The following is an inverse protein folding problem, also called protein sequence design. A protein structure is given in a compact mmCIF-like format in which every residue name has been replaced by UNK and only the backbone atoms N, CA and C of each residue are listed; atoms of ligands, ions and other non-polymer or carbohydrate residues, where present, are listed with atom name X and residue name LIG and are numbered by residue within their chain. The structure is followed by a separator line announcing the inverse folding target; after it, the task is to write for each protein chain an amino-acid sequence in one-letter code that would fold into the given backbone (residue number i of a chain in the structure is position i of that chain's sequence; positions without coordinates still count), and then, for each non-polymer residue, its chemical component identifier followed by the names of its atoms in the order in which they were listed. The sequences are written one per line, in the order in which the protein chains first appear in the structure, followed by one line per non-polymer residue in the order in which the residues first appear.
data_IF_324651063678
#
_entry.id   IF_324651063678
#
_cell.length_a   1.000
_cell.length_b   1.000
_cell.length_c   1.000
_cell.angle_alpha   90.00
_cell.angle_beta   90.00
_cell.angle_gamma   90.00
#
_symmetry.space_group_name_H-M   'P 1'
#
loop_
_entity.id
_entity.type
_entity.pdbx_description
1 polymer ?
#
# COMPACT_ATOMS: atom_id res chain seq x y z
N UNK A 1 -17.66 4.66 9.08
CA UNK A 1 -18.84 5.55 8.46
C UNK A 1 -18.53 6.50 7.69
N UNK A 2 -18.06 7.43 7.01
CA UNK A 2 -17.58 8.18 5.88
C UNK A 2 -17.71 7.07 4.80
N UNK A 3 -16.66 6.64 4.63
CA UNK A 3 -17.00 5.35 3.63
C UNK A 3 -17.94 5.18 3.09
N UNK A 4 -18.53 3.93 4.35
CA UNK A 4 -20.13 3.56 3.89
C UNK A 4 -21.50 4.60 3.37
N UNK A 5 -21.33 5.98 4.29
CA UNK A 5 -21.82 7.01 3.18
C UNK A 5 -21.99 7.50 2.13
N UNK A 6 -20.82 6.87 1.74
CA UNK A 6 -20.20 7.83 0.46
C UNK A 6 -20.23 6.85 -0.51
N UNK A 7 -20.18 5.31 -0.20
CA UNK A 7 -20.46 4.14 -1.56
C UNK A 7 -21.62 3.11 -1.22
N UNK A 8 -21.94 3.11 -0.03
CA UNK A 8 -22.80 2.03 0.27
C UNK A 8 -23.95 1.80 -0.42
N UNK A 9 -24.70 3.08 -0.91
CA UNK A 9 -25.73 3.42 -2.02
C UNK A 9 -25.49 3.28 -2.82
N UNK A 10 -26.97 3.07 -3.97
CA UNK A 10 -26.90 2.34 -5.31
C UNK A 10 -26.03 3.48 -6.65
N UNK A 11 -25.84 4.63 -5.86
CA UNK A 11 -25.18 5.95 -6.30
C UNK A 11 -24.61 6.54 -5.59
N UNK A 12 -23.06 6.82 -6.00
CA UNK A 12 -22.13 7.62 -4.63
C UNK A 12 -23.04 8.70 -4.24
N UNK A 13 -22.81 9.04 -2.47
CA UNK A 13 -23.30 10.43 -2.15
C UNK A 13 -22.07 11.31 -2.03
N UNK A 14 -22.64 12.50 -2.86
CA UNK A 14 -21.21 13.43 -2.97
C UNK A 14 -21.12 14.26 -1.57
N UNK A 15 -22.01 14.06 -0.69
CA UNK A 15 -22.06 15.21 -0.03
C UNK A 15 -22.16 14.59 1.64
N UNK A 16 -21.02 14.69 2.30
CA UNK A 16 -21.34 14.24 3.76
C UNK A 16 -22.00 15.11 4.88
N UNK A 17 -22.88 14.95 5.75
CA UNK A 17 -23.49 15.71 6.48
C UNK A 17 -22.61 16.54 7.50
N UNK A 18 -22.94 17.55 8.21
CA UNK A 18 -22.40 17.98 9.42
C UNK A 18 -21.70 17.15 10.32
N UNK A 19 -22.96 15.90 10.98
CA UNK A 19 -22.82 14.85 11.85
C UNK A 19 -21.52 13.90 11.59
N UNK A 20 -21.15 13.94 10.37
CA UNK A 20 -19.86 13.32 9.61
C UNK A 20 -18.46 13.82 10.01
N UNK A 21 -18.85 14.87 8.98
CA UNK A 21 -18.06 16.43 8.15
C UNK A 21 -17.35 17.07 9.29
N UNK A 22 -18.03 16.94 10.73
CA UNK A 22 -17.28 18.19 11.38
C UNK A 22 -16.33 17.23 12.18
N UNK A 23 -16.86 16.18 12.77
CA UNK A 23 -16.25 15.44 13.78
C UNK A 23 -15.02 14.93 13.11
N UNK A 24 -15.30 14.02 12.00
CA UNK A 24 -13.90 13.31 11.12
C UNK A 24 -12.84 14.54 10.40
N UNK A 25 -13.34 15.49 9.95
CA UNK A 25 -12.38 16.88 9.75
C UNK A 25 -11.71 17.05 10.91
N UNK A 26 -12.20 17.18 12.15
CA UNK A 26 -11.41 17.41 13.63
C UNK A 26 -10.39 16.66 13.61
N UNK A 27 -10.96 15.59 13.58
CA UNK A 27 -10.09 13.93 14.48
C UNK A 27 -8.81 13.78 13.03
N UNK A 28 -9.21 13.92 12.04
CA UNK A 28 -8.21 14.37 10.68
C UNK A 28 -6.99 14.85 10.64
N UNK A 29 -7.17 16.53 11.49
CA UNK A 29 -6.43 17.42 11.76
C UNK A 29 -5.76 17.02 12.46
N UNK A 30 -6.68 16.43 13.66
CA UNK A 30 -5.66 16.15 14.70
C UNK A 30 -4.70 15.03 14.97
N UNK A 31 -4.96 14.08 13.80
CA UNK A 31 -4.07 12.85 13.82
C UNK A 31 -2.99 13.32 12.72
N UNK A 32 -3.16 14.21 11.43
CA UNK A 32 -2.30 14.63 10.40
C UNK A 32 -2.66 14.14 9.18
N UNK A 33 -3.51 13.63 9.13
CA UNK A 33 -4.60 12.41 8.37
C UNK A 33 -5.76 13.10 7.32
N UNK A 34 -5.66 13.12 6.14
CA UNK A 34 -6.93 13.09 5.15
C UNK A 34 -7.90 12.85 5.63
N UNK A 35 -9.03 13.30 5.88
CA UNK A 35 -10.28 12.86 6.03
C UNK A 35 -10.94 11.95 4.81
N UNK A 36 -10.29 10.82 4.94
CA UNK A 36 -10.70 9.55 4.07
C UNK A 36 -10.16 8.30 4.50
N UNK A 37 -10.32 7.38 4.26
CA UNK A 37 -10.19 5.93 4.89
C UNK A 37 -8.60 5.51 4.23
N UNK A 38 -7.70 6.11 4.98
CA UNK A 38 -6.40 5.47 4.38
C UNK A 38 -5.87 4.76 5.12
N UNK A 39 -4.69 3.90 4.37
CA UNK A 39 -3.84 2.37 5.18
C UNK A 39 -4.07 2.57 6.64
N UNK A 40 -3.10 3.51 7.09
CA UNK A 40 -3.25 3.98 8.73
C UNK A 40 -4.72 3.55 8.90
N UNK A 41 -6.20 3.87 8.84
CA UNK A 41 -7.36 3.97 9.76
C UNK A 41 -7.48 2.31 8.99
N UNK A 42 -7.80 1.93 7.97
CA UNK A 42 -8.02 0.59 7.39
C UNK A 42 -7.39 -0.74 7.82
N UNK A 43 -5.73 -0.36 8.18
CA UNK A 43 -5.06 -1.38 8.62
C UNK A 43 -4.57 -1.40 10.21
N UNK A 44 -3.79 0.01 10.31
CA UNK A 44 -2.61 0.43 11.46
C UNK A 44 -3.74 0.44 12.84
N UNK A 45 -4.46 0.75 12.65
CA UNK A 45 -5.78 1.21 13.44
C UNK A 45 -6.84 0.32 14.03
N UNK A 46 -6.92 -0.32 12.87
CA UNK A 46 -7.97 -1.36 12.99
C UNK A 46 -7.86 -2.99 12.79
N UNK A 47 -7.21 -3.72 14.05
CA UNK A 47 -7.07 -4.65 14.57
C UNK A 47 -7.24 -4.96 15.73
N UNK A 48 -7.64 -6.06 16.44
CA UNK A 48 -7.32 -6.82 17.35
C UNK A 48 -7.03 -8.47 17.85
N UNK A 49 -5.94 -8.80 18.83
CA UNK A 49 -6.01 -10.04 18.58
C UNK A 49 -7.00 -10.67 19.45
N UNK A 50 -6.89 -11.96 18.95
CA UNK A 50 -7.95 -12.88 19.39
C UNK A 50 -8.07 -13.50 21.14
N UNK A 51 -6.17 -13.47 21.06
CA UNK A 51 -6.14 -13.43 22.94
C UNK A 51 -5.11 -12.68 23.40
N UNK A 52 -4.86 -13.13 24.85
CA UNK A 52 -3.75 -11.77 25.17
C UNK A 52 -2.36 -12.55 25.05
N UNK A 53 -1.11 -12.21 24.37
CA UNK A 53 -0.15 -12.43 24.27
C UNK A 53 0.01 -13.50 23.23
N UNK A 54 -0.76 -13.34 22.46
CA UNK A 54 -1.02 -14.56 21.05
C UNK A 54 0.12 -13.71 20.02
N UNK A 55 0.86 -14.39 19.10
CA UNK A 55 1.63 -14.55 18.21
C UNK A 55 1.07 -13.70 16.90
N UNK A 56 1.32 -12.11 17.29
CA UNK A 56 0.43 -10.99 15.80
C UNK A 56 0.98 -11.33 14.73
N UNK A 57 2.36 -11.81 14.67
CA UNK A 57 2.56 -11.89 13.15
C UNK A 57 1.71 -13.11 12.49
N UNK A 58 0.82 -13.80 12.93
CA UNK A 58 -0.10 -14.76 12.73
C UNK A 58 -1.40 -13.94 12.38
N UNK A 59 -1.85 -14.04 11.13
CA UNK A 59 -3.05 -13.86 10.41
C UNK A 59 -3.98 -14.31 11.31
N UNK A 60 -4.59 -15.42 11.26
CA UNK A 60 -5.39 -16.08 12.02
C UNK A 60 -5.34 -15.70 13.35
N UNK A 61 -4.75 -15.14 14.11
CA UNK A 61 -4.29 -14.58 15.14
C UNK A 61 -5.37 -12.75 15.69
N UNK A 62 -5.43 -12.69 14.68
CA UNK A 62 -6.11 -10.92 14.40
C UNK A 62 -7.46 -10.88 14.15
N UNK A 63 -8.18 -10.25 14.25
CA UNK A 63 -9.73 -10.19 13.78
C UNK A 63 -9.73 -8.22 13.53
N UNK A 64 -10.25 -7.38 12.63
CA UNK A 64 -10.42 -6.58 11.90
C UNK A 64 -11.40 -6.07 12.86
N UNK A 65 -11.29 -4.67 13.41
CA UNK A 65 -12.47 -4.07 14.57
C UNK A 65 -13.41 -3.98 13.20
N UNK A 66 -13.54 -3.05 12.91
CA UNK A 66 -13.98 -2.48 11.42
C UNK A 66 -14.23 -2.86 10.47
N UNK A 67 -15.40 -3.64 9.57
CA UNK A 67 -15.56 -3.86 8.61
C UNK A 67 -16.95 -3.31 7.60
N UNK A 68 -16.77 -3.22 6.20
CA UNK A 68 -17.49 -2.21 5.44
C UNK A 68 -18.70 -3.43 5.10
N UNK A 69 -18.45 -4.57 4.27
CA UNK A 69 -18.79 -5.73 3.84
C UNK A 69 -19.57 -6.79 5.06
N UNK A 70 -18.81 -6.52 5.93
CA UNK A 70 -18.89 -7.81 7.31
C UNK A 70 -18.29 -9.59 6.85
N UNK A 71 -18.00 -9.36 6.03
CA UNK A 71 -17.14 -10.14 5.49
C UNK A 71 -15.86 -11.09 5.83
N UNK A 72 -16.06 -12.47 6.44
CA UNK A 72 -13.94 -12.84 6.19
C UNK A 72 -13.25 -11.98 5.56
N UNK A 73 -13.12 -12.07 4.35
CA UNK A 73 -12.68 -11.86 3.40
C UNK A 73 -12.06 -10.57 3.67
N UNK A 74 -13.37 -9.36 4.06
CA UNK A 74 -12.39 -8.16 4.08
C UNK A 74 -11.77 -8.04 5.77
N UNK A 75 -11.92 -8.69 6.45
CA UNK A 75 -11.41 -8.98 7.71
C UNK A 75 -9.68 -9.76 7.29
N UNK A 76 -9.75 -10.75 6.60
CA UNK A 76 -8.62 -11.13 6.35
C UNK A 76 -7.79 -10.35 5.13
N UNK A 77 -8.07 -9.17 4.52
CA UNK A 77 -7.58 -9.05 3.78
C UNK A 77 -6.72 -7.39 4.38
N UNK A 78 -7.19 -7.36 5.69
CA UNK A 78 -7.14 -6.25 6.70
C UNK A 78 -5.95 -7.02 7.69
N UNK A 79 -5.84 -8.16 7.78
CA UNK A 79 -5.52 -8.61 8.63
C UNK A 79 -3.68 -9.29 7.95
N UNK A 80 -4.14 -9.51 6.88
CA UNK A 80 -2.58 -10.13 6.58
C UNK A 80 -1.87 -9.13 6.06
N UNK A 81 -2.54 -7.74 6.29
CA UNK A 81 -1.49 -6.37 5.95
C UNK A 81 -0.88 -6.06 7.49
N UNK A 82 -1.65 -6.56 8.32
CA UNK A 82 -1.49 -6.59 9.83
C UNK A 82 -0.29 -7.29 10.29
N UNK A 83 -0.80 -8.79 9.69
CA UNK A 83 0.57 -9.51 10.14
C UNK A 83 2.12 -9.13 8.94
N UNK A 84 1.77 -8.72 8.10
CA UNK A 84 3.03 -8.15 8.14
C UNK A 84 3.61 -6.88 8.27
N UNK A 85 2.73 -5.79 8.65
CA UNK A 85 3.45 -5.18 9.41
C UNK A 85 4.18 -5.03 10.88
N UNK A 86 3.68 -6.44 11.57
CA UNK A 86 3.97 -6.62 12.82
C UNK A 86 5.08 -8.24 12.42
N UNK A 87 5.47 -8.68 11.24
CA UNK A 87 6.56 -9.47 10.73
C UNK A 87 7.86 -8.04 10.96
N UNK A 88 7.56 -6.97 10.06
CA UNK A 88 8.66 -6.12 9.60
C UNK A 88 9.11 -5.66 10.92
N UNK A 89 8.52 -5.33 11.98
CA UNK A 89 8.81 -4.56 13.75
C UNK A 89 10.79 -5.05 14.18
N UNK A 90 11.00 -5.89 13.73
CA UNK A 90 12.06 -6.57 13.86
C UNK A 90 13.29 -5.51 12.83
N UNK A 91 12.69 -5.64 11.68
CA UNK A 91 13.42 -5.31 10.68
C UNK A 91 13.68 -4.16 10.62
N UNK A 92 13.59 -3.13 11.36
CA UNK A 92 13.15 -2.04 11.52
C UNK A 92 14.59 -1.56 12.63
N UNK A 93 14.77 -2.14 13.75
CA UNK A 93 16.07 -1.93 13.97
C UNK A 93 16.97 -2.85 13.74
N UNK A 94 16.89 -3.86 13.44
CA UNK A 94 18.15 -4.51 12.55
C UNK A 94 18.68 -3.56 11.50
N UNK A 95 18.28 -2.84 10.67
CA UNK A 95 18.47 -2.27 9.49
C UNK A 95 19.14 -0.92 10.07
N UNK A 96 18.69 -0.07 11.03
CA UNK A 96 19.03 0.58 11.31
C UNK A 96 20.58 0.43 12.20
N UNK A 97 20.67 -0.60 13.15
CA UNK A 97 22.36 -1.27 13.25
C UNK A 97 22.77 -1.52 12.12
N UNK A 98 22.43 -2.15 10.91
CA UNK A 98 23.59 -2.03 9.53
C UNK A 98 23.78 -0.71 9.33
N UNK A 99 22.89 -0.08 9.23
CA UNK A 99 23.01 2.13 8.73
C UNK A 99 24.48 2.42 10.07
N UNK A 100 24.21 2.19 11.47
CA UNK A 100 25.73 2.20 12.62
C UNK A 100 26.95 1.21 11.91
N UNK A 101 26.13 0.09 11.53
CA UNK A 101 27.34 -0.41 11.15
C UNK A 101 28.66 -0.29 9.78
N UNK A 102 27.79 0.54 8.91
CA UNK A 102 28.45 1.19 8.08
C UNK A 102 29.67 2.11 8.64
N UNK A 103 29.34 2.70 9.37
CA UNK A 103 30.11 4.28 9.70
C UNK A 103 30.91 3.61 10.57
N UNK A 104 30.93 2.34 10.82
CA UNK A 104 32.03 1.54 11.86
C UNK A 104 32.83 0.54 11.17
N UNK A 105 32.76 0.78 9.36
CA UNK A 105 33.26 -0.11 8.25
C UNK A 105 33.16 -1.67 9.14
N UNK A 106 32.33 -2.30 9.44
CA UNK A 106 31.65 -3.72 9.60
C UNK A 106 30.88 -4.47 8.92
N UNK A 107 31.79 -4.86 7.99
CA UNK A 107 31.69 -5.29 6.61
C UNK A 107 30.56 -6.91 7.45
N UNK A 108 30.65 -7.19 8.15
CA UNK A 108 30.54 -8.25 8.82
C UNK A 108 29.04 -8.49 9.45
N UNK A 109 28.63 -7.49 10.00
CA UNK A 109 27.25 -6.82 10.71
C UNK A 109 26.06 -6.79 9.77
N UNK A 110 27.30 -5.89 8.17
CA UNK A 110 26.11 -5.32 7.51
C UNK A 110 25.66 -6.54 6.56
N UNK A 111 26.44 -7.89 6.52
CA UNK A 111 26.22 -9.00 5.45
C UNK A 111 25.39 -9.70 6.37
N UNK A 112 25.65 -9.77 7.73
CA UNK A 112 24.27 -10.69 7.65
C UNK A 112 23.14 -10.07 8.45
N UNK A 113 22.68 -8.52 8.46
CA UNK A 113 21.73 -7.96 8.28
C UNK A 113 20.95 -8.16 7.43
N UNK A 114 21.54 -7.94 5.90
CA UNK A 114 21.26 -8.26 4.21
C UNK A 114 20.48 -9.58 4.11
N UNK A 115 21.62 -10.19 4.85
CA UNK A 115 21.14 -11.74 4.62
C UNK A 115 19.96 -11.89 4.82
N UNK A 116 19.88 -11.51 6.86
CA UNK A 116 18.41 -11.88 7.28
C UNK A 116 17.28 -10.63 6.80
N UNK A 117 17.62 -9.56 6.45
CA UNK A 117 16.63 -8.86 5.54
C UNK A 117 15.99 -9.83 4.28
N UNK A 118 17.30 -10.49 3.80
CA UNK A 118 16.14 -11.32 2.52
C UNK A 118 15.77 -12.16 2.89
N UNK A 119 15.41 -13.09 4.19
CA UNK A 119 14.74 -14.35 4.00
C UNK A 119 13.71 -13.40 5.16
N UNK A 120 13.51 -12.45 5.55
CA UNK A 120 12.20 -11.59 6.47
C UNK A 120 11.25 -10.90 5.31
N UNK A 121 11.74 -10.38 4.21
CA UNK A 121 11.56 -10.04 2.76
C UNK A 121 10.66 -11.32 2.56
N UNK A 122 11.76 -12.53 1.82
CA UNK A 122 11.18 -13.52 1.96
C UNK A 122 9.76 -14.03 2.42
N UNK A 123 9.85 -14.36 4.17
CA UNK A 123 8.42 -14.11 4.75
C UNK A 123 7.66 -13.61 4.67
N UNK A 124 7.88 -11.93 4.62
CA UNK A 124 6.60 -11.21 4.29
C UNK A 124 5.78 -11.72 2.71
N UNK A 125 6.36 -11.87 1.81
CA UNK A 125 6.03 -12.29 0.69
C UNK A 125 5.17 -13.52 0.80
N UNK A 126 5.34 -14.69 1.70
CA UNK A 126 4.87 -15.51 2.03
C UNK A 126 3.55 -15.48 2.49
N UNK A 127 3.58 -14.16 3.53
CA UNK A 127 2.62 -13.70 3.98
C UNK A 127 1.54 -13.09 2.99
N UNK A 128 1.69 -12.60 2.24
CA UNK A 128 1.17 -11.32 1.01
C UNK A 128 0.42 -12.63 0.42
N UNK A 129 0.84 -13.97 -0.42
CA UNK A 129 0.47 -15.20 -0.70
C UNK A 129 -0.86 -15.80 -0.01
N UNK A 130 -0.66 -15.58 1.30
CA UNK A 130 -2.28 -16.10 1.88
C UNK A 130 -3.05 -15.55 1.91
N UNK A 131 -3.55 -14.67 1.14
CA UNK A 131 -4.11 -13.59 0.67
C UNK A 131 -5.73 -14.75 0.25
N UNK A 132 -4.79 -15.62 -0.27
CA UNK A 132 -6.16 -16.66 -1.15
C UNK A 132 -7.05 -17.83 -0.46
N UNK A 133 -6.21 -17.77 1.04
CA UNK A 133 -7.06 -18.87 1.80
C UNK A 133 -8.49 -18.36 2.31
N UNK A 134 -8.49 -16.95 2.37
CA UNK A 134 -9.63 -16.61 3.26
C UNK A 134 -10.39 -15.10 2.72
N UNK A 135 -9.75 -15.08 1.18
CA UNK A 135 -10.02 -13.23 0.47
C UNK A 135 -10.69 -14.31 -0.85
N UNK A 136 -11.96 -14.55 -1.36
CA UNK A 136 -12.69 -14.63 -2.45
C UNK A 136 -12.13 -13.17 -3.64
N UNK A 137 -10.97 -13.51 -4.38
CA UNK A 137 -11.16 -12.29 -5.57
C UNK A 137 -12.23 -11.86 -6.18
N UNK A 138 -13.06 -12.57 -6.52
CA UNK A 138 -14.87 -12.03 -7.05
C UNK A 138 -14.89 -10.86 -5.59
N UNK A 139 -15.17 -11.65 -4.39
CA UNK A 139 -15.80 -10.80 -3.22
C UNK A 139 -14.96 -8.97 -2.91
N UNK A 140 -13.74 -9.24 -2.73
CA UNK A 140 -12.66 -8.26 -3.04
C UNK A 140 -13.20 -7.19 -4.11
N UNK A 141 -13.28 -7.79 -5.40
CA UNK A 141 -13.42 -7.06 -6.28
C UNK A 141 -14.77 -6.29 -6.11
N UNK A 142 -15.90 -6.59 -5.90
CA UNK A 142 -17.21 -6.34 -5.81
C UNK A 142 -17.72 -5.65 -4.59
N UNK A 143 -17.20 -6.38 -3.92
CA UNK A 143 -17.74 -6.19 -2.24
C UNK A 143 -16.85 -5.61 -1.32
N UNK A 144 -15.65 -5.13 -1.61
CA UNK A 144 -14.76 -4.91 -0.80
C UNK A 144 -14.22 -3.61 -1.39
N UNK A 145 -13.45 -3.85 -2.64
CA UNK A 145 -12.67 -2.90 -3.03
C UNK A 145 -13.26 -1.16 -3.51
N UNK A 146 -15.13 -1.25 -3.74
CA UNK A 146 -15.39 -0.23 -3.89
C UNK A 146 -15.53 0.53 -2.57
N UNK A 147 -15.56 0.17 -1.56
CA UNK A 147 -15.51 0.93 0.25
C UNK A 147 -13.80 1.61 0.38
N UNK A 148 -13.05 1.01 -0.51
CA UNK A 148 -11.39 1.36 -0.39
C UNK A 148 -11.17 2.35 -1.07
N UNK A 149 -12.11 2.54 -2.11
CA UNK A 149 -11.80 4.01 -3.34
C UNK A 149 -12.12 5.16 -2.05
N UNK A 150 -11.72 6.53 -3.01
CA UNK A 150 -11.60 7.98 -2.28
C UNK A 150 -12.07 8.39 -3.62
N UNK A 151 -12.37 9.71 -3.43
CA UNK A 151 -12.96 10.37 -4.11
C UNK A 151 -12.26 11.11 -5.28
N UNK A 152 -11.40 10.87 -5.24
CA UNK A 152 -10.12 11.53 -6.76
C UNK A 152 -9.88 10.87 -7.67
N UNK A 153 -10.29 11.21 -9.07
CA UNK A 153 -10.67 10.99 -10.26
C UNK A 153 -11.98 9.82 -10.77
N UNK A 154 -13.06 9.79 -8.99
CA UNK A 154 -13.72 9.22 -9.58
C UNK A 154 -15.18 9.88 -10.49
N UNK A 155 -15.06 10.39 -11.15
CA UNK A 155 -15.97 11.30 -12.16
C UNK A 155 -16.98 9.84 -12.76
N UNK A 156 -16.60 9.20 -13.35
CA UNK A 156 -17.40 8.36 -14.02
C UNK A 156 -18.38 7.01 -12.84
N UNK A 157 -17.63 7.14 -11.72
CA UNK A 157 -18.78 6.64 -10.21
C UNK A 157 -19.47 7.36 -9.79
N UNK A 158 -19.53 8.93 -10.27
CA UNK A 158 -20.92 10.35 -10.13
C UNK A 158 -20.21 11.20 -8.82
N UNK A 159 -19.06 11.30 -8.69
CA UNK A 159 -17.86 12.50 -8.04
C UNK A 159 -17.68 13.40 -8.63
N UNK A 160 -17.63 13.88 -9.41
CA UNK A 160 -16.79 14.91 -10.58
C UNK A 160 -15.83 15.94 -9.85
N UNK A 161 -16.82 16.46 -8.39
CA UNK A 161 -15.94 17.47 -7.74
C UNK A 161 -15.44 16.63 -6.81
N UNK A 162 -15.27 15.57 -6.61
CA UNK A 162 -15.13 14.83 -4.76
C UNK A 162 -16.12 14.62 -4.16
N UNK A 163 -16.09 15.23 -3.19
CA UNK A 163 -17.58 14.73 -1.57
C UNK A 163 -17.10 16.58 -1.11
N UNK A 164 -18.33 16.95 -1.07
CA UNK A 164 -18.55 18.11 -0.28
C UNK A 164 -18.55 17.78 1.23
N UNK A 165 -17.54 18.08 2.19
CA UNK A 165 -17.46 17.76 3.70
C UNK A 165 -18.63 19.10 4.47
N UNK A 166 -19.67 19.53 4.90
CA UNK A 166 -20.43 20.37 4.72
C UNK A 166 -20.10 20.60 6.42
N UNK A 167 -20.49 21.69 6.70
CA UNK A 167 -20.15 22.18 8.43
C UNK A 167 -21.01 22.53 8.64
N UNK A 168 -22.60 22.56 8.15
CA UNK A 168 -23.41 22.98 8.47
C UNK A 168 -23.71 24.77 8.17
N UNK A 169 -25.01 25.35 8.52
CA UNK A 169 -25.20 26.61 7.94
C UNK A 169 -24.85 27.33 6.83
N UNK A 170 -24.49 26.14 5.63
CA UNK A 170 -23.95 26.88 4.27
C UNK A 170 -22.50 26.92 4.22
N UNK A 171 -21.79 26.22 4.74
CA UNK A 171 -20.42 26.18 5.27
C UNK A 171 -19.72 24.94 4.80
N UNK A 172 -19.26 24.79 3.86
CA UNK A 172 -18.21 23.56 3.62
C UNK A 172 -17.08 23.67 2.07
N UNK A 173 -16.68 22.67 2.13
CA UNK A 173 -15.96 22.77 0.84
C UNK A 173 -16.04 21.34 0.02
N UNK A 174 -15.58 21.35 -1.13
CA UNK A 174 -15.48 20.01 -2.35
C UNK A 174 -13.94 19.81 -1.85
N UNK A 175 -13.89 18.35 -1.83
CA UNK A 175 -12.40 18.00 -1.30
C UNK A 175 -12.24 16.70 -2.43
N UNK A 176 -11.36 16.10 -2.83
CA UNK A 176 -10.74 15.39 -3.55
C UNK A 176 -9.55 14.70 -2.84
N UNK A 177 -9.86 13.23 -2.38
CA UNK A 177 -8.29 12.12 -1.38
C UNK A 177 -8.85 11.19 -2.53
N UNK A 178 -7.56 10.32 -2.69
CA UNK A 178 -7.10 9.12 -3.16
C UNK A 178 -7.90 8.41 -1.79
N UNK A 179 -8.18 7.12 -2.30
CA UNK A 179 -8.56 5.95 -1.36
C UNK A 179 -7.26 5.28 -0.99
N UNK A 180 -7.52 4.21 0.14
CA UNK A 180 -6.69 3.48 0.87
C UNK A 180 -6.06 2.64 -0.57
N UNK A 181 -4.51 2.44 -0.14
CA UNK A 181 -3.98 1.51 -0.58
C UNK A 181 -2.35 1.00 -0.32
N UNK A 182 -1.57 0.57 -0.35
CA UNK A 182 -0.54 -0.56 0.35
C UNK A 182 0.58 1.20 -0.19
N UNK A 183 0.77 1.95 -0.68
CA UNK A 183 1.48 3.01 -1.23
C UNK A 183 0.99 3.86 0.16
N UNK A 184 0.37 3.85 0.51
CA UNK A 184 0.47 4.64 2.44
C UNK A 184 1.06 3.23 3.42
N UNK A 185 1.34 2.67 3.00
CA UNK A 185 2.42 1.90 4.40
C UNK A 185 3.61 2.56 3.97
N UNK A 186 4.27 2.54 5.31
CA UNK A 186 5.68 2.90 5.32
C UNK A 186 6.52 1.99 5.12
N UNK A 187 5.91 0.57 5.43
CA UNK A 187 6.56 -0.66 5.50
C UNK A 187 8.13 -0.39 4.13
N UNK A 188 6.70 -0.34 2.66
CA UNK A 188 7.69 -0.72 1.53
C UNK A 188 8.28 0.66 1.25
N UNK A 189 8.08 1.66 1.76
CA UNK A 189 9.02 3.14 1.13
C UNK A 189 10.33 2.62 2.37
N UNK A 190 9.82 2.21 3.64
CA UNK A 190 11.33 2.00 4.39
C UNK A 190 12.63 1.27 3.55
N UNK A 191 11.51 -0.78 2.80
CA UNK A 191 13.19 -1.16 2.17
C UNK A 191 13.32 -0.44 1.03
N UNK A 192 12.84 0.54 0.17
CA UNK A 192 13.20 1.31 -0.79
C UNK A 192 14.28 2.53 -0.46
N UNK A 193 14.27 2.65 0.66
CA UNK A 193 15.60 3.88 1.27
C UNK A 193 16.57 3.24 1.89
N UNK A 194 16.20 1.91 2.31
CA UNK A 194 17.32 1.41 3.34
C UNK A 194 18.43 0.67 1.98
N UNK A 195 17.66 0.34 0.65
CA UNK A 195 18.32 -0.58 -0.52
C UNK A 195 18.74 0.22 -1.02
N UNK A 196 18.41 2.12 -1.18
CA UNK A 196 18.76 2.93 -2.12
C UNK A 196 17.82 2.65 -3.67
N UNK A 197 16.70 2.53 -2.99
CA UNK A 197 16.08 2.35 -4.49
C UNK A 197 15.60 3.50 -4.89
N UNK A 198 15.91 3.96 -6.37
CA UNK A 198 15.45 4.92 -6.38
C UNK A 198 14.00 5.17 -7.58
N UNK A 199 12.81 5.79 -7.28
CA UNK A 199 11.89 5.50 -7.81
C UNK A 199 11.23 6.81 -8.73
N UNK A 200 11.31 6.99 -10.47
CA UNK A 200 11.27 7.94 -11.32
C UNK A 200 9.28 8.29 -11.05
N UNK A 201 8.89 7.86 -10.35
CA UNK A 201 7.06 7.77 -9.87
C UNK A 201 7.49 8.73 -8.28
N UNK A 202 8.54 9.23 -7.78
CA UNK A 202 9.25 10.14 -6.69
C UNK A 202 7.63 10.94 -5.85
N UNK A 203 7.44 11.51 -7.06
CA UNK A 203 6.18 12.55 -6.88
C UNK A 203 4.97 11.57 -6.16
N UNK A 204 4.78 10.39 -6.69
CA UNK A 204 3.68 9.28 -5.91
C UNK A 204 3.91 9.31 -4.41
N UNK A 205 5.17 8.51 -4.12
CA UNK A 205 5.51 8.12 -3.11
C UNK A 205 5.81 9.21 -2.07
N UNK A 206 5.70 10.72 -2.26
CA UNK A 206 5.85 11.23 -1.43
C UNK A 206 4.81 11.97 -1.43
N UNK A 207 3.64 11.96 -2.79
CA UNK A 207 1.86 12.21 -2.00
C UNK A 207 1.55 11.04 -1.26
N UNK A 208 1.43 9.80 -1.20
CA UNK A 208 1.59 9.05 -0.17
C UNK A 208 2.17 9.03 1.26
N UNK A 209 3.24 9.83 1.65
CA UNK A 209 3.43 10.28 2.89
C UNK A 209 2.38 11.06 3.49
N UNK A 210 2.01 11.85 2.70
CA UNK A 210 0.39 12.68 3.28
C UNK A 210 -0.53 12.03 3.41
N UNK A 211 -0.43 10.36 3.33
CA UNK A 211 -1.45 9.91 3.99
C UNK A 211 -1.16 9.01 5.23
N UNK A 212 0.39 9.00 5.14
CA UNK A 212 0.67 8.14 6.61
C UNK A 212 0.86 8.75 8.12
N UNK A 213 0.60 8.64 8.94
CA UNK A 213 0.78 9.00 9.72
C UNK A 213 1.89 9.79 10.28
N UNK A 214 2.03 11.25 10.26
CA UNK A 214 3.06 12.01 10.56
C UNK A 214 4.26 11.57 10.99
N UNK A 215 4.80 11.19 12.21
CA UNK A 215 5.38 10.57 12.55
C UNK A 215 6.09 9.29 11.72
N UNK A 216 5.38 8.24 11.18
CA UNK A 216 5.97 7.90 10.45
C UNK A 216 6.79 8.18 8.85
N UNK A 217 6.17 9.08 8.18
CA UNK A 217 6.69 10.06 7.31
C UNK A 217 7.80 11.07 7.48
N UNK A 218 7.96 11.44 8.78
CA UNK A 218 9.51 12.00 9.30
C UNK A 218 10.07 11.05 9.52
N UNK A 219 10.24 10.21 10.14
CA UNK A 219 10.58 8.90 10.07
C UNK A 219 11.88 8.46 9.08
N UNK A 220 10.74 8.43 7.81
CA UNK A 220 11.27 8.11 6.34
C UNK A 220 11.74 9.39 6.18
N UNK A 221 12.03 10.78 6.01
CA UNK A 221 12.34 11.81 5.74
C UNK A 221 13.79 11.73 6.48
N UNK A 222 14.05 11.16 7.51
CA UNK A 222 15.18 11.42 8.42
C UNK A 222 16.19 10.22 7.87
N UNK A 223 15.21 9.05 7.75
CA UNK A 223 15.86 7.90 7.28
C UNK A 223 16.55 8.38 5.90
N UNK A 224 15.92 8.78 4.61
CA UNK A 224 16.68 9.26 3.83
C UNK A 224 18.03 10.04 3.90
N UNK A 225 17.94 10.62 5.25
CA UNK A 225 19.06 11.41 5.17
C UNK A 225 20.23 10.63 5.93
N UNK A 226 20.06 9.48 6.41
CA UNK A 226 21.14 8.88 7.13
C UNK A 226 21.63 7.38 6.13
N UNK A 227 20.74 7.07 5.52
CA UNK A 227 21.15 5.78 4.36
C UNK A 227 22.42 5.62 3.99
N UNK A 228 23.10 4.96 4.45
CA UNK A 228 24.46 4.55 3.82
C UNK A 228 24.84 3.29 2.93
N UNK A 229 24.11 2.46 2.99
CA UNK A 229 24.14 1.27 3.00
C UNK A 229 24.38 0.62 1.34
N UNK A 230 23.76 1.23 0.05
CA UNK A 230 23.99 1.38 -0.79
C UNK A 230 25.30 2.10 -1.40
N UNK A 231 25.71 3.13 -1.06
CA UNK A 231 27.34 3.70 -1.35
C UNK A 231 28.23 3.14 -0.48
N UNK A 232 27.50 2.20 0.36
CA UNK A 232 29.08 1.56 1.04
C UNK A 232 28.90 -0.10 0.36
N UNK A 233 28.17 -0.58 -0.03
CA UNK A 233 28.29 -1.57 -0.99
C UNK A 233 29.38 -1.12 -2.23
N UNK A 234 28.45 0.11 -3.06
CA UNK A 234 29.18 0.40 -3.98
C UNK A 234 31.16 1.21 -3.97
N UNK A 235 31.58 1.89 -2.64
CA UNK A 235 32.60 1.76 -2.30
C UNK A 235 33.37 0.16 -2.37
N UNK A 236 32.88 -0.56 -1.51
CA UNK A 236 33.66 -1.99 -1.59
C UNK A 236 33.06 -3.14 -2.44
N UNK A 237 33.68 -2.94 -3.72
CA UNK A 237 32.70 -3.83 -4.69
C UNK A 237 34.26 -5.22 -4.42
N UNK A 238 35.25 -4.90 -3.77
CA UNK A 238 36.27 -6.79 -3.81
C UNK A 238 35.40 -7.36 -2.48
N UNK A 239 34.34 -6.77 -1.65
CA UNK A 239 33.69 -7.62 -0.85
C UNK A 239 32.52 -8.02 -1.48
N UNK A 240 32.69 -9.37 -1.88
CA UNK A 240 31.66 -10.31 -3.05
C UNK A 240 30.38 -10.77 -1.94
N UNK A 241 30.62 -11.25 -0.73
CA UNK A 241 30.41 -11.32 -0.05
C UNK A 241 29.29 -9.93 0.25
N UNK A 242 29.13 -9.27 0.65
CA UNK A 242 28.88 -7.57 0.67
C UNK A 242 27.95 -7.89 -0.64
N UNK A 243 28.40 -7.73 -1.79
CA UNK A 243 27.40 -7.28 -2.56
C UNK A 243 26.59 -8.04 -3.20
N UNK A 244 26.79 -9.64 -2.82
CA UNK A 244 25.87 -10.79 -3.24
C UNK A 244 25.17 -10.25 -1.88
N UNK A 245 25.03 -10.28 -0.70
CA UNK A 245 23.95 -10.56 0.04
C UNK A 245 23.12 -9.14 -0.10
N UNK A 246 23.74 -7.82 -0.75
CA UNK A 246 22.88 -6.44 -1.16
C UNK A 246 22.24 -7.31 -2.33
N UNK A 247 22.01 -7.67 -3.14
CA UNK A 247 21.71 -7.82 -4.45
C UNK A 247 20.84 -8.81 -3.96
N UNK A 248 20.91 -9.59 -3.21
CA UNK A 248 20.03 -10.97 -2.85
C UNK A 248 18.75 -10.50 -2.04
N UNK A 249 19.17 -9.54 -1.04
CA UNK A 249 18.07 -8.48 -0.85
C UNK A 249 17.23 -7.99 -1.51
N UNK A 250 18.01 -6.79 -2.68
CA UNK A 250 17.20 -6.24 -3.63
C UNK A 250 16.30 -7.38 -4.54
N UNK A 251 16.56 -8.01 -5.14
CA UNK A 251 16.37 -9.75 -5.43
C UNK A 251 15.21 -10.23 -4.58
N UNK A 252 14.97 -10.04 -3.58
CA UNK A 252 14.20 -10.45 -2.18
C UNK A 252 12.90 -9.48 -2.21
N UNK A 253 13.38 -8.30 -2.17
CA UNK A 253 12.12 -6.90 -2.34
C UNK A 253 11.29 -6.95 -3.96
N UNK A 254 12.20 -6.96 -4.98
CA UNK A 254 11.73 -7.42 -6.51
C UNK A 254 11.07 -8.57 -6.48
N UNK A 255 10.84 -9.82 -5.72
CA UNK A 255 10.00 -11.17 -5.90
C UNK A 255 8.95 -10.85 -5.13
N UNK A 256 9.01 -9.72 -3.87
CA UNK A 256 7.77 -9.39 -3.12
C UNK A 256 6.49 -8.45 -4.13
N UNK A 257 7.21 -7.62 -5.14
CA UNK A 257 6.57 -6.95 -5.74
C UNK A 257 5.94 -7.91 -7.25
N UNK A 258 6.71 -8.58 -7.50
CA UNK A 258 5.95 -9.51 -8.39
C UNK A 258 5.13 -10.70 -7.75
N UNK A 259 5.01 -10.92 -6.47
CA UNK A 259 4.11 -11.42 -5.88
C UNK A 259 3.12 -10.62 -5.73
N UNK A 260 2.93 -9.22 -5.10
CA UNK A 260 1.90 -8.03 -5.58
C UNK A 260 1.48 -8.40 -6.76
N UNK A 261 2.01 -8.04 -8.06
CA UNK A 261 1.74 -7.67 -8.97
C UNK A 261 0.42 -9.34 -9.36
N UNK A 262 1.12 -10.35 -9.45
CA UNK A 262 0.34 -11.56 -9.59
C UNK A 262 -0.71 -11.42 -8.60
N UNK A 263 -1.10 -11.08 -7.23
CA UNK A 263 -2.31 -10.41 -6.60
C UNK A 263 -3.55 -9.83 -7.31
N UNK A 264 -2.45 -8.48 -8.10
CA UNK A 264 -3.50 -7.53 -8.41
C UNK A 264 -3.97 -7.75 -9.87
N UNK A 265 -3.60 -9.18 -10.36
CA UNK A 265 -4.04 -9.62 -11.98
C UNK A 265 -4.94 -10.53 -11.67
N UNK A 266 -4.96 -10.95 -10.18
CA UNK A 266 -6.18 -11.80 -9.69
C UNK A 266 -7.32 -11.67 -9.26
N UNK A 267 -6.73 -10.29 -8.17
CA UNK A 267 -7.85 -9.55 -7.55
C UNK A 267 -8.33 -8.57 -8.45
N UNK A 268 -7.92 -7.63 -9.59
CA UNK A 268 -8.48 -6.37 -9.93
C UNK A 268 -8.56 -6.75 -11.50
N UNK A 269 -7.75 -7.40 -11.93
CA UNK A 269 -7.84 -7.05 -13.78
C UNK A 269 -8.63 -8.23 -14.00
N UNK A 270 -8.49 -10.03 -13.25
CA UNK A 270 -9.34 -10.99 -13.89
C UNK A 270 -10.81 -10.75 -13.38
N UNK A 271 -11.26 -10.46 -12.47
CA UNK A 271 -12.72 -10.27 -11.95
C UNK A 271 -13.42 -8.70 -12.72
N UNK A 272 -12.17 -7.76 -13.15
CA UNK A 272 -12.87 -6.44 -13.83
C UNK A 272 -12.95 -6.98 -15.60
N UNK A 273 -12.65 -7.74 -16.17
CA UNK A 273 -13.37 -8.46 -17.67
C UNK A 273 -14.32 -9.40 -17.55
N UNK A 274 -14.55 -10.12 -16.11
CA UNK A 274 -16.20 -10.87 -16.10
C UNK A 274 -17.30 -9.64 -15.83
N UNK A 275 -18.05 -10.19 -17.31
CA UNK A 275 -19.16 -9.25 -16.83
C UNK A 275 -19.79 -9.42 -15.90
N UNK A 276 -19.95 -8.58 -14.73
CA UNK A 276 -21.41 -8.76 -13.91
C UNK A 276 -22.36 -8.78 -14.52
N UNK A 277 -23.00 -9.96 -14.25
CA UNK A 277 -24.62 -10.66 -15.55
C UNK A 277 -25.55 -8.76 -14.90
N UNK A 278 -25.69 -8.06 -16.20
CA UNK A 278 -26.18 -6.91 -16.09
C UNK A 278 -28.12 -7.41 -15.63
N UNK A 279 -28.27 -7.10 -14.78
CA UNK A 279 -29.68 -7.10 -14.37
C UNK A 279 -29.97 -5.86 -15.35
N UNK A 280 -30.90 -6.47 -16.47
CA UNK A 280 -31.13 -5.66 -17.14
C UNK A 280 -32.37 -4.55 -16.92
N UNK A 281 -32.02 -3.48 -16.70
CA UNK A 281 -33.12 -2.37 -16.42
C UNK A 281 -32.99 -1.66 -14.71
N UNK A 282 -31.34 -1.82 -14.45
CA UNK A 282 -31.44 -1.46 -12.84
C UNK A 282 -30.46 0.10 -13.52
N UNK A 283 -30.75 0.98 -12.00
CA UNK A 283 -29.76 2.46 -12.23
C UNK A 283 -29.02 1.90 -11.80
N UNK A 284 -28.68 1.11 -10.98
CA UNK A 284 -27.53 0.56 -10.17
C UNK A 284 -26.03 0.93 -11.00
N UNK A 285 -25.67 1.29 -10.73
CA UNK A 285 -23.99 1.68 -10.96
C UNK A 285 -23.19 0.52 -10.75
N UNK A 286 -22.57 -0.06 -11.21
CA UNK A 286 -21.35 -0.91 -10.81
C UNK A 286 -20.08 -0.13 -10.43
N UNK A 287 -20.11 -0.04 -9.07
CA UNK A 287 -19.19 0.53 -8.43
C UNK A 287 -17.55 0.17 -8.61
N UNK A 288 -17.98 -1.34 -8.90
CA UNK A 288 -16.83 -2.29 -8.81
C UNK A 288 -15.82 -1.64 -9.98
N UNK A 289 -16.66 -1.54 -11.44
CA UNK A 289 -16.16 -0.79 -12.66
C UNK A 289 -15.76 0.36 -12.58
N UNK A 290 -16.42 1.23 -12.52
CA UNK A 290 -16.44 2.49 -12.10
C UNK A 290 -15.30 3.18 -11.10
N UNK A 291 -14.74 2.59 -10.12
CA UNK A 291 -13.49 2.77 -9.36
C UNK A 291 -12.33 2.37 -9.86
N UNK A 292 -12.61 1.04 -10.74
CA UNK A 292 -11.21 0.86 -11.45
C UNK A 292 -11.12 1.28 -12.60
N UNK A 293 -12.11 1.84 -13.44
CA UNK A 293 -11.61 2.61 -14.75
C UNK A 293 -11.79 4.04 -15.02
N UNK A 294 -10.58 4.58 -15.69
CA UNK A 294 -10.67 6.33 -15.78
C UNK A 294 -11.64 6.47 -16.89
N UNK A 295 -12.67 7.26 -16.37
CA UNK A 295 -13.01 8.20 -17.61
C UNK A 295 -12.33 8.67 -18.23
N UNK A 296 -11.88 7.97 -19.82
CA UNK A 296 -11.24 8.67 -21.08
C UNK A 296 -12.26 9.02 -22.36
N UNK A 297 -12.04 10.42 -21.60
CA UNK A 297 -12.32 10.85 -23.03
C UNK A 297 -11.07 10.09 -24.28
N UNK A 298 -11.36 9.18 -25.44
CA UNK A 298 -10.48 9.56 -26.33
C UNK A 298 -9.55 8.41 -26.50
N UNK A 299 -8.48 7.64 -25.93
CA UNK A 299 -7.81 6.61 -25.68
C UNK A 299 -8.25 5.28 -25.72
N UNK A 300 -7.64 4.35 -26.77
CA UNK A 300 -8.31 2.91 -26.93
C UNK A 300 -7.23 1.78 -25.78
N UNK A 301 -6.98 1.98 -24.78
CA UNK A 301 -6.03 1.75 -23.86
C UNK A 301 -7.15 1.33 -22.80
N UNK A 302 -7.55 0.24 -22.32
CA UNK A 302 -8.55 0.06 -20.68
C UNK A 302 -6.84 0.43 -19.99
N UNK A 303 -6.80 1.16 -19.61
CA UNK A 303 -6.28 1.76 -18.25
C UNK A 303 -6.66 1.40 -16.58
N UNK A 304 -6.15 -0.02 -16.31
CA UNK A 304 -6.93 -0.15 -14.89
C UNK A 304 -5.92 0.97 -13.72
N UNK A 305 -6.99 1.24 -12.62
CA UNK A 305 -6.42 2.67 -11.50
C UNK A 305 -6.96 2.00 -10.40
N UNK A 306 -5.62 1.80 -9.65
CA UNK A 306 -5.79 1.50 -8.39
C UNK A 306 -6.43 2.40 -7.49
N UNK A 307 -7.26 1.96 -6.11
CA UNK A 307 -7.74 2.71 -5.45
C UNK A 307 -7.33 3.87 -4.87
N UNK A 308 -5.37 4.07 -5.10
CA UNK A 308 -4.49 4.83 -4.93
C UNK A 308 -4.26 5.85 -5.87
N UNK A 309 -5.58 5.72 -6.51
CA UNK A 309 -5.71 6.25 -8.61
C UNK A 309 -4.00 6.23 -9.28
N UNK A 310 -3.30 5.39 -9.50
CA UNK A 310 -2.44 5.15 -10.08
C UNK A 310 -2.75 3.92 -11.13
N UNK A 311 -1.69 4.11 -12.54
CA UNK A 311 -2.48 3.15 -13.18
C UNK A 311 -1.73 1.79 -12.90
N UNK A 312 -2.50 0.56 -12.48
CA UNK A 312 -2.12 -0.44 -11.55
C UNK A 312 -1.03 -1.15 -12.45
N UNK A 313 -0.96 -1.95 -13.29
CA UNK A 313 -0.20 -2.66 -14.21
C UNK A 313 1.25 -2.29 -14.69
N UNK A 314 1.30 -0.66 -15.05
CA UNK A 314 2.57 -0.07 -15.37
C UNK A 314 3.30 0.94 -14.19
N UNK A 315 2.42 1.26 -13.25
CA UNK A 315 3.09 1.45 -12.21
C UNK A 315 3.87 0.78 -11.50
N UNK A 316 3.37 -0.81 -11.34
CA UNK A 316 3.65 -1.73 -10.06
C UNK A 316 4.65 -2.31 -10.67
N UNK A 317 4.93 -2.51 -12.57
CA UNK A 317 6.07 -3.09 -13.04
C UNK A 317 7.10 -2.34 -12.67
N UNK A 318 6.80 -0.85 -12.99
CA UNK A 318 7.73 0.33 -13.09
C UNK A 318 8.49 0.04 -11.79
N UNK A 319 7.70 0.11 -10.83
CA UNK A 319 8.27 0.15 -9.43
C UNK A 319 8.99 -1.41 -9.44
N UNK A 320 8.36 -2.49 -9.72
CA UNK A 320 9.78 -3.57 -9.38
C UNK A 320 10.65 -3.83 -10.33
N UNK A 321 10.58 -2.73 -11.41
CA UNK A 321 12.01 -3.06 -12.39
C UNK A 321 12.98 -2.15 -11.75
N UNK A 322 12.60 -0.56 -11.06
CA UNK A 322 13.57 0.60 -10.66
C UNK A 322 13.94 -0.35 -10.06
N UNK A 323 13.53 -1.10 -8.49
CA UNK A 323 14.05 -2.12 -7.89
C UNK A 323 14.90 -3.06 -7.95
N UNK A 324 14.61 -3.92 -8.78
CA UNK A 324 16.19 -4.98 -9.96
C UNK A 324 16.87 -3.75 -10.15
N UNK A 325 16.85 -2.83 -11.04
CA UNK A 325 17.91 -1.76 -11.30
C UNK A 325 18.48 -1.25 -10.22
N UNK A 326 18.15 -1.75 -8.54
CA UNK A 326 19.14 -1.14 -7.98
C UNK A 326 20.40 -1.83 -7.29
N UNK A 327 20.36 -3.16 -7.77
CA UNK A 327 21.69 -4.55 -8.08
C UNK A 327 22.61 -3.70 -8.30
N UNK A 328 23.96 -3.75 -7.87
CA UNK A 328 25.52 -3.63 -8.32
C UNK A 328 25.80 -4.49 -8.89
N UNK A 329 26.42 -4.20 -10.17
CA UNK A 329 27.37 -5.30 -10.72
C UNK A 329 28.34 -5.46 -10.27
N UNK A 330 28.69 -6.91 -10.26
CA UNK A 330 30.02 -7.75 -9.91
C UNK A 330 30.76 -7.41 -11.64
N UNK A 331 31.69 -6.79 -11.27
CA UNK A 331 32.49 -6.80 -13.12
C UNK A 331 33.28 -7.92 -12.48
N UNK A 332 33.38 -9.07 -12.78
CA UNK A 332 33.32 -10.08 -12.99
C UNK A 332 33.40 -10.99 -13.97
N UNK A 333 33.02 -10.38 -15.22
CA UNK A 333 32.58 -11.14 -16.73
C UNK A 333 33.49 -10.52 -17.70
N UNK A 334 34.55 -10.99 -18.37
CA UNK A 334 35.54 -10.05 -19.40
C UNK A 334 36.58 -9.27 -18.90
N UNK A 335 37.79 -10.23 -18.55
CA UNK A 335 38.89 -9.70 -19.85
C UNK A 335 39.14 -10.90 -20.36
#
# INVERSE_FOLDING_TARGET
MAQGYTWGGEVPCERLPPSISVPFLAVSSYLELPPVATYAALNLLNWRPLSDGIDLRQPENLEALHTLSGTDDESWFYVISNAMEARATPMIEMMLSAIEAVDREDSATVIACLGRLRVDLASISRLLERMDERCDPYVFYHHIRPYLAGSQNMEAAGLPRGVFFDLGNGKGSWRKYRGGSNGQSSLIQFFDTILGVSHKSSTFHQEMRTYMHRPHARFLEDLEAITNIRQYVDSNPELSDLVSSYNAAVSSLSSFRDSHIRLVTRYIILPSRQVAPNRAGSRVKNLAAATTQVGSHGESSQAYVGTGGSKLVPFLRTSRDETLAAKVNTNHETA
#
